data_IF_600793217524
#
_entry.id   IF_600793217524
#
_cell.length_a   1.000
_cell.length_b   1.000
_cell.length_c   1.000
_cell.angle_alpha   90.00
_cell.angle_beta   90.00
_cell.angle_gamma   90.00
#
_symmetry.space_group_name_H-M   'P 1'
#
loop_
_entity.id
_entity.type
_entity.pdbx_description
1 polymer ?
#
# COMPACT_ATOMS: atom_id res chain seq x y z
N UNK A 1 -16.30 16.82 -5.51
CA UNK A 1 -16.50 17.94 -4.79
C UNK A 1 -15.70 18.74 -4.18
N UNK A 2 -15.55 20.14 -4.80
CA UNK A 2 -14.91 21.68 -4.97
C UNK A 2 -15.65 22.93 -4.06
N UNK A 3 -14.80 23.47 -3.61
CA UNK A 3 -15.34 25.29 -2.81
C UNK A 3 -15.47 26.11 -4.23
N UNK A 4 -16.51 27.03 -3.87
CA UNK A 4 -16.72 27.98 -5.32
C UNK A 4 -15.28 28.61 -5.74
N UNK A 5 -14.81 28.98 -4.72
CA UNK A 5 -13.16 29.93 -4.34
C UNK A 5 -12.18 29.17 -5.19
N UNK A 6 -12.08 27.90 -5.23
CA UNK A 6 -11.26 27.17 -6.05
C UNK A 6 -11.40 27.47 -7.70
N UNK A 7 -9.99 27.46 -8.04
CA UNK A 7 -9.71 28.29 -9.71
C UNK A 7 -10.21 27.10 -10.55
N UNK A 8 -11.17 27.36 -11.83
CA UNK A 8 -11.50 26.28 -12.35
C UNK A 8 -10.26 26.02 -13.22
N UNK A 9 -8.80 26.32 -13.80
CA UNK A 9 -7.71 25.75 -14.49
C UNK A 9 -7.38 24.39 -13.61
N UNK A 10 -7.21 25.14 -12.21
CA UNK A 10 -7.05 23.79 -10.99
C UNK A 10 -8.01 23.04 -11.28
N UNK A 11 -9.17 22.80 -10.85
CA UNK A 11 -10.08 21.56 -11.20
C UNK A 11 -9.76 20.70 -12.36
N UNK A 12 -9.12 22.17 -13.61
CA UNK A 12 -9.28 21.23 -14.75
C UNK A 12 -7.89 20.47 -15.04
N UNK A 13 -6.59 20.86 -14.39
CA UNK A 13 -5.46 20.07 -14.04
C UNK A 13 -6.18 18.86 -13.41
N UNK A 14 -6.82 18.87 -12.23
CA UNK A 14 -6.92 17.82 -11.23
C UNK A 14 -7.44 16.45 -12.30
N UNK A 15 -8.94 16.52 -13.05
CA UNK A 15 -9.48 15.82 -14.12
C UNK A 15 -8.34 15.07 -15.23
N UNK A 16 -7.68 16.54 -15.61
CA UNK A 16 -6.50 16.01 -16.62
C UNK A 16 -5.73 14.80 -16.00
N UNK A 17 -5.08 15.13 -15.09
CA UNK A 17 -4.01 14.50 -14.25
C UNK A 17 -4.79 13.10 -14.07
N UNK A 18 -5.90 13.17 -13.72
CA UNK A 18 -6.46 11.80 -13.17
C UNK A 18 -6.90 10.78 -14.99
N UNK A 19 -7.62 12.09 -15.44
CA UNK A 19 -7.70 11.03 -17.20
C UNK A 19 -6.27 10.52 -18.06
N UNK A 20 -5.14 11.27 -17.52
CA UNK A 20 -3.92 10.37 -17.72
C UNK A 20 -3.63 9.30 -17.50
N UNK A 21 -4.15 9.28 -16.15
CA UNK A 21 -3.47 7.81 -15.04
C UNK A 21 -4.06 7.06 -15.65
N UNK A 22 -5.47 7.21 -15.77
CA UNK A 22 -6.56 6.43 -16.30
C UNK A 22 -6.50 5.52 -17.44
N UNK A 23 -5.93 6.35 -18.90
CA UNK A 23 -5.89 5.81 -19.48
C UNK A 23 -4.35 5.26 -19.82
N UNK A 24 -3.56 5.42 -18.82
CA UNK A 24 -2.50 4.71 -18.71
C UNK A 24 -2.93 3.36 -18.43
N UNK A 25 -3.69 3.12 -17.53
CA UNK A 25 -4.30 2.47 -16.90
C UNK A 25 -5.18 1.34 -17.85
N UNK A 26 -5.35 1.73 -18.82
CA UNK A 26 -5.88 0.78 -20.08
C UNK A 26 -8.09 0.98 -19.84
N UNK A 27 -8.07 2.52 -18.80
CA UNK A 27 -9.26 2.87 -18.56
C UNK A 27 -10.02 3.67 -19.04
N UNK A 28 -10.94 3.95 -18.96
CA UNK A 28 -11.65 5.93 -19.36
C UNK A 28 -12.49 6.43 -18.25
N UNK A 29 -12.29 7.33 -18.20
CA UNK A 29 -13.94 8.16 -17.35
C UNK A 29 -14.88 8.08 -18.47
N UNK A 30 -15.99 7.54 -17.84
CA UNK A 30 -17.27 7.53 -18.45
C UNK A 30 -18.15 8.11 -17.92
N UNK A 31 -17.82 9.22 -17.15
CA UNK A 31 -19.00 9.98 -16.14
C UNK A 31 -18.57 10.30 -14.73
N UNK A 32 -19.52 11.62 -14.44
CA UNK A 32 -19.56 12.09 -12.58
C UNK A 32 -20.15 12.64 -12.53
N UNK A 33 -20.12 13.84 -11.66
CA UNK A 33 -20.71 14.69 -11.52
C UNK A 33 -19.96 15.84 -10.20
N UNK A 34 -19.90 16.82 -10.17
CA UNK A 34 -19.29 17.90 -9.23
C UNK A 34 -20.24 18.22 -8.43
N UNK A 35 -20.10 18.80 -7.20
CA UNK A 35 -20.86 19.56 -6.30
C UNK A 35 -20.02 20.70 -5.27
N UNK A 36 -21.10 21.72 -4.84
CA UNK A 36 -19.97 22.41 -4.07
C UNK A 36 -19.57 21.90 -2.68
N UNK A 37 -18.34 21.81 -2.06
CA UNK A 37 -18.04 21.49 -1.26
C UNK A 37 -16.97 22.64 -0.33
N UNK A 38 -17.24 23.49 1.14
CA UNK A 38 -16.06 24.07 1.70
C UNK A 38 -14.51 23.20 1.67
N UNK A 39 -14.88 21.90 1.28
CA UNK A 39 -12.68 21.32 1.44
C UNK A 39 -13.01 20.25 -0.24
N UNK A 40 -11.97 20.74 -0.52
CA UNK A 40 -11.86 20.11 -2.13
C UNK A 40 -11.94 18.45 -1.80
N UNK A 41 -12.54 17.74 -2.25
CA UNK A 41 -12.70 16.17 -2.30
C UNK A 41 -13.09 15.31 -4.06
N UNK A 42 -11.84 14.90 -4.34
CA UNK A 42 -11.72 14.44 -5.75
C UNK A 42 -11.72 12.65 -5.14
N UNK A 43 -12.02 12.09 -6.31
CA UNK A 43 -12.16 10.64 -6.21
C UNK A 43 -12.89 9.91 -7.18
N UNK A 44 -12.45 8.55 -7.69
CA UNK A 44 -13.21 7.60 -8.75
C UNK A 44 -13.76 6.55 -8.46
N UNK A 45 -14.83 5.99 -8.48
CA UNK A 45 -15.33 5.02 -8.30
C UNK A 45 -14.89 3.86 -10.09
N UNK A 46 -13.86 3.31 -9.27
CA UNK A 46 -13.84 2.28 -10.68
C UNK A 46 -14.40 0.80 -10.64
N UNK A 47 -15.40 0.67 -12.02
CA UNK A 47 -15.93 -0.60 -11.92
C UNK A 47 -14.65 -1.17 -13.37
N UNK A 48 -14.79 -2.91 -13.58
CA UNK A 48 -14.38 -3.33 -13.96
C UNK A 48 -14.61 -5.14 -14.26
N UNK A 49 -14.04 -5.82 -15.31
CA UNK A 49 -14.51 -7.45 -15.70
C UNK A 49 -13.25 -7.92 -14.99
N UNK A 50 -13.38 -8.83 -14.12
CA UNK A 50 -12.41 -9.88 -14.09
C UNK A 50 -12.81 -11.18 -14.44
N UNK A 51 -11.63 -12.40 -15.03
CA UNK A 51 -11.78 -13.59 -15.03
C UNK A 51 -11.78 -14.43 -13.22
N UNK A 52 -13.03 -14.79 -13.02
CA UNK A 52 -13.38 -15.16 -11.71
C UNK A 52 -11.76 -16.43 -11.45
N UNK A 53 -11.33 -16.74 -12.10
CA UNK A 53 -9.93 -17.77 -11.83
C UNK A 53 -8.70 -17.04 -11.70
N UNK A 54 -8.97 -15.74 -12.02
CA UNK A 54 -7.65 -15.16 -11.71
C UNK A 54 -7.80 -13.46 -10.71
N UNK A 55 -8.38 -14.18 -9.70
CA UNK A 55 -8.89 -13.12 -8.70
C UNK A 55 -7.98 -13.14 -7.89
N UNK A 56 -7.11 -12.25 -7.62
CA UNK A 56 -6.85 -11.88 -5.96
C UNK A 56 -7.57 -12.25 -5.00
N UNK A 57 -7.50 -12.41 -4.02
CA UNK A 57 -8.08 -12.30 -2.77
C UNK A 57 -7.30 -11.75 -1.50
N UNK A 58 -7.88 -10.75 -0.44
CA UNK A 58 -7.51 -10.77 0.61
C UNK A 58 -7.31 -12.18 1.91
N UNK A 59 -7.64 -13.50 1.36
CA UNK A 59 -7.48 -14.76 1.86
C UNK A 59 -6.98 -15.81 1.22
N UNK A 60 -6.45 -16.67 2.02
CA UNK A 60 -6.09 -17.73 1.53
C UNK A 60 -4.57 -17.48 1.68
N UNK A 61 -3.92 -16.98 2.17
CA UNK A 61 -2.23 -17.24 2.83
C UNK A 61 -1.91 -18.41 3.39
N UNK A 62 -0.96 -18.99 3.27
CA UNK A 62 -0.39 -20.66 4.05
C UNK A 62 0.49 -19.98 5.13
N UNK A 63 0.47 -20.79 5.88
CA UNK A 63 2.21 -20.86 6.57
C UNK A 63 3.23 -21.26 6.14
N UNK A 64 4.35 -20.28 5.50
CA UNK A 64 5.53 -20.54 5.36
C UNK A 64 5.14 -20.16 3.95
N UNK A 65 4.47 -19.27 3.40
CA UNK A 65 4.36 -18.35 2.40
C UNK A 65 5.05 -16.73 2.73
N UNK A 66 6.01 -16.32 2.21
CA UNK A 66 6.32 -15.21 2.15
C UNK A 66 5.87 -14.12 1.39
N UNK A 67 6.13 -13.16 2.64
CA UNK A 67 5.20 -11.67 2.19
C UNK A 67 6.17 -10.77 1.51
N UNK A 68 5.75 -10.14 0.09
CA UNK A 68 6.36 -9.75 -0.56
C UNK A 68 5.57 -8.12 -0.48
N UNK A 69 6.21 -7.34 -0.76
CA UNK A 69 5.76 -5.98 -1.18
C UNK A 69 6.53 -5.00 -2.07
N UNK A 70 5.76 -4.35 -3.12
CA UNK A 70 6.17 -3.81 -4.19
C UNK A 70 6.62 -2.43 -4.53
N UNK A 71 6.08 -1.55 -3.76
CA UNK A 71 6.62 -0.14 -3.08
C UNK A 71 7.14 -0.03 -1.71
N UNK A 72 8.06 1.15 -1.83
CA UNK A 72 8.28 1.53 -0.19
C UNK A 72 7.36 2.20 0.04
N UNK A 73 7.46 2.17 1.65
CA UNK A 73 6.61 2.51 2.77
C UNK A 73 7.37 4.23 2.95
N UNK A 74 6.17 5.27 3.62
CA UNK A 74 6.61 6.65 4.19
C UNK A 74 5.92 7.59 3.73
N UNK A 75 4.91 7.22 2.34
CA UNK A 75 4.20 8.34 1.67
C UNK A 75 3.18 9.24 2.60
N UNK A 76 2.59 8.71 3.80
CA UNK A 76 2.38 9.74 4.53
C UNK A 76 2.93 10.71 5.39
N UNK A 77 4.25 10.21 5.71
CA UNK A 77 4.70 11.08 6.61
C UNK A 77 6.16 12.39 5.51
N UNK A 78 6.25 11.45 4.76
CA UNK A 78 6.94 12.51 3.52
C UNK A 78 6.26 13.18 2.94
N UNK A 79 4.90 13.01 2.62
CA UNK A 79 4.14 14.29 1.97
C UNK A 79 3.81 15.35 3.18
N UNK A 80 3.61 14.56 4.96
CA UNK A 80 3.26 15.71 5.54
C UNK A 80 4.95 17.05 5.87
N UNK A 81 6.00 16.11 6.12
CA UNK A 81 7.25 17.00 6.76
C UNK A 81 8.44 16.62 5.75
N UNK A 82 8.02 15.93 4.55
CA UNK A 82 9.86 15.79 3.79
C UNK A 82 10.23 16.88 3.40
N UNK A 83 11.05 17.14 2.61
CA UNK A 83 11.78 18.21 1.71
C UNK A 83 11.16 17.98 0.76
N UNK A 84 11.12 19.25 -0.34
CA UNK A 84 10.46 18.97 -1.62
C UNK A 84 10.70 17.99 -2.55
N UNK A 85 12.59 17.85 -2.32
CA UNK A 85 12.86 16.46 -3.23
C UNK A 85 12.34 15.15 -2.90
N UNK A 86 12.33 14.75 -1.63
CA UNK A 86 11.62 13.84 -0.79
C UNK A 86 10.11 13.43 -1.30
N UNK A 87 9.89 15.02 -1.93
CA UNK A 87 8.13 15.22 -1.54
C UNK A 87 8.16 14.59 -3.22
N UNK A 88 8.78 14.82 -3.86
CA UNK A 88 8.59 14.08 -5.49
C UNK A 88 9.39 13.00 -6.12
N UNK A 89 9.49 12.33 -4.72
CA UNK A 89 10.00 11.22 -5.33
C UNK A 89 9.14 10.08 -4.40
N UNK A 90 8.40 10.27 -3.98
CA UNK A 90 7.12 10.09 -3.03
C UNK A 90 6.23 10.09 -3.97
N UNK A 91 5.63 11.40 -4.28
CA UNK A 91 4.72 11.46 -5.46
C UNK A 91 5.02 10.98 -6.55
N UNK A 92 6.27 10.64 -7.42
CA UNK A 92 6.58 10.14 -8.47
C UNK A 92 6.54 8.83 -7.98
N UNK A 93 6.54 7.58 -6.94
CA UNK A 93 6.08 6.54 -6.76
C UNK A 93 4.57 6.06 -6.69
N UNK A 94 3.49 7.14 -5.77
CA UNK A 94 2.27 7.12 -5.73
C UNK A 94 1.69 7.06 -7.03
N UNK A 95 2.11 7.82 -8.01
CA UNK A 95 2.00 8.18 -9.65
C UNK A 95 2.01 6.58 -10.35
N UNK A 96 3.47 6.17 -10.07
CA UNK A 96 3.36 4.70 -10.83
C UNK A 96 2.23 3.75 -10.21
N UNK A 97 1.62 3.01 -11.47
CA UNK A 97 0.99 2.43 -11.13
C UNK A 97 1.56 0.50 -11.14
N UNK A 98 0.32 0.18 -9.95
CA UNK A 98 0.62 -1.23 -9.69
C UNK A 98 0.83 -2.75 -10.95
N UNK A 99 0.50 -2.15 -12.23
CA UNK A 99 -0.15 -3.29 -12.73
C UNK A 99 1.21 -3.67 -13.04
N UNK A 100 2.63 -3.52 -13.40
CA UNK A 100 3.80 -4.55 -13.43
C UNK A 100 3.70 -5.69 -12.29
N UNK A 101 4.01 -4.72 -11.20
CA UNK A 101 3.34 -5.88 -10.33
C UNK A 101 2.53 -6.80 -10.21
N UNK A 102 1.35 -6.70 -10.61
CA UNK A 102 0.18 -7.36 -11.09
C UNK A 102 0.14 -8.08 -11.87
N UNK A 103 0.77 -7.74 -12.78
CA UNK A 103 1.18 -8.57 -13.93
C UNK A 103 2.06 -9.98 -13.72
N UNK A 104 3.55 -9.63 -12.79
CA UNK A 104 3.98 -10.44 -12.13
C UNK A 104 3.66 -11.52 -11.72
N UNK A 105 2.55 -11.23 -10.67
CA UNK A 105 1.66 -12.18 -9.89
C UNK A 105 0.99 -12.63 -10.79
N UNK A 106 0.42 -12.97 -11.91
CA UNK A 106 -0.36 -13.00 -12.94
C UNK A 106 0.64 -14.46 -13.52
N UNK A 107 1.68 -14.18 -13.80
CA UNK A 107 2.48 -14.99 -14.71
C UNK A 107 2.97 -16.51 -13.40
N UNK A 108 2.73 -16.15 -12.14
CA UNK A 108 2.99 -17.45 -10.76
C UNK A 108 1.83 -17.27 -10.28
N UNK A 109 0.56 -17.49 -10.81
CA UNK A 109 -0.78 -17.24 -10.31
C UNK A 109 -1.25 -18.73 -9.09
N UNK A 110 -0.48 -19.52 -9.63
CA UNK A 110 -0.59 -20.97 -8.59
C UNK A 110 -0.01 -20.62 -7.41
N UNK A 111 1.12 -19.99 -7.18
CA UNK A 111 1.94 -19.74 -6.20
C UNK A 111 1.38 -18.56 -5.54
N UNK A 112 0.36 -17.98 -5.87
CA UNK A 112 -0.19 -16.22 -5.13
C UNK A 112 -1.15 -17.02 -4.41
N UNK A 113 -0.92 -16.82 -2.75
CA UNK A 113 -2.22 -17.23 -2.38
C UNK A 113 -3.29 -16.02 -1.75
N UNK A 114 -2.62 -14.84 -1.92
CA UNK A 114 -3.15 -13.97 -1.28
C UNK A 114 -2.55 -12.37 -1.65
N UNK A 115 -3.22 -11.18 -2.06
CA UNK A 115 -2.87 -10.52 -2.28
C UNK A 115 -3.89 -9.21 -1.75
N UNK A 116 -3.23 -7.97 -1.56
CA UNK A 116 -4.05 -6.50 -0.98
C UNK A 116 -3.19 -5.34 -1.15
N UNK A 117 -3.73 -4.38 -1.89
CA UNK A 117 -3.22 -2.74 -1.63
C UNK A 117 -2.45 -2.44 -0.58
N UNK A 118 -1.56 -2.07 0.15
CA UNK A 118 -1.38 -1.09 0.67
C UNK A 118 -1.88 0.59 1.10
N UNK A 119 -2.60 0.67 1.72
CA UNK A 119 -3.15 2.43 1.44
C UNK A 119 -3.60 2.69 3.13
N UNK A 120 -4.57 3.28 3.22
CA UNK A 120 -4.68 4.56 4.61
C UNK A 120 -4.31 3.80 5.56
N UNK A 121 -4.72 2.27 6.28
CA UNK A 121 -4.04 1.53 7.25
C UNK A 121 -3.08 0.96 7.51
N UNK A 122 -1.84 1.27 6.57
CA UNK A 122 -0.57 0.99 6.29
C UNK A 122 -0.21 -0.58 6.45
N UNK A 123 0.79 -0.65 6.67
CA UNK A 123 1.11 -2.12 6.48
C UNK A 123 0.85 -3.32 7.45
N UNK A 124 0.99 -2.14 8.45
CA UNK A 124 0.29 -3.38 10.05
C UNK A 124 -0.83 -3.44 9.43
N UNK A 125 -1.76 -2.97 8.90
CA UNK A 125 -3.24 -2.78 9.15
C UNK A 125 -3.55 -3.82 8.17
N UNK A 126 -3.19 -3.73 6.70
CA UNK A 126 -3.57 -4.31 5.66
C UNK A 126 -2.75 -5.74 5.76
N UNK A 127 -1.66 -5.88 6.20
CA UNK A 127 -1.07 -7.32 6.79
C UNK A 127 -1.84 -8.18 7.88
N UNK A 128 -2.51 -6.96 8.57
CA UNK A 128 -3.85 -7.78 9.60
C UNK A 128 -4.87 -8.58 8.78
N UNK A 129 -5.42 -7.41 8.07
CA UNK A 129 -6.48 -8.43 7.28
C UNK A 129 -6.30 -9.21 6.67
N UNK A 130 -4.68 -9.68 5.67
CA UNK A 130 -4.76 -10.99 4.89
C UNK A 130 -4.76 -11.98 6.32
N UNK A 131 -3.81 -11.51 7.51
CA UNK A 131 -3.33 -12.83 8.64
C UNK A 131 -5.00 -13.34 8.92
N UNK A 132 -6.00 -12.22 9.40
CA UNK A 132 -6.87 -12.45 10.19
C UNK A 132 -7.86 -13.50 9.29
N UNK A 133 -7.82 -13.09 7.59
CA UNK A 133 -8.84 -13.68 6.74
C UNK A 133 -8.41 -15.03 6.20
N UNK A 134 -7.31 -15.42 6.85
CA UNK A 134 -6.15 -16.57 6.46
C UNK A 134 -5.91 -17.72 7.59
N UNK A 135 -6.33 -17.11 8.61
CA UNK A 135 -5.83 -17.76 10.09
C UNK A 135 -4.78 -18.07 10.31
N UNK A 136 -3.88 -17.69 10.19
CA UNK A 136 -2.34 -17.20 10.03
C UNK A 136 -1.80 -16.23 10.54
N UNK A 137 -0.29 -15.76 11.07
CA UNK A 137 0.15 -15.11 11.79
C UNK A 137 1.31 -14.21 10.84
N UNK A 138 1.31 -12.78 10.36
CA UNK A 138 2.31 -11.70 9.73
C UNK A 138 3.45 -11.55 10.24
N UNK A 139 4.65 -12.51 10.63
CA UNK A 139 6.02 -11.73 10.72
C UNK A 139 6.26 -10.78 9.69
N UNK A 140 7.04 -9.50 9.82
CA UNK A 140 7.10 -8.43 9.26
C UNK A 140 8.39 -7.98 9.92
N UNK A 141 9.61 -8.09 8.91
CA UNK A 141 11.06 -7.86 9.16
C UNK A 141 11.28 -6.48 8.76
N UNK A 142 11.08 -5.59 10.06
CA UNK A 142 11.25 -4.08 9.69
C UNK A 142 12.38 -3.33 9.51
N UNK A 143 13.74 -4.31 9.36
CA UNK A 143 15.08 -3.83 8.66
C UNK A 143 14.93 -4.56 7.58
N UNK A 144 13.99 -4.47 6.73
CA UNK A 144 13.73 -5.40 5.49
C UNK A 144 12.88 -4.67 4.15
N UNK A 145 12.38 -3.77 5.07
CA UNK A 145 11.30 -2.81 4.70
C UNK A 145 11.74 -1.72 3.51
N UNK A 146 11.05 -2.07 2.55
CA UNK A 146 11.79 -0.56 1.46
C UNK A 146 11.29 0.68 1.61
N UNK A 147 11.91 1.99 1.90
CA UNK A 147 11.36 3.12 2.49
C UNK A 147 11.68 4.20 1.42
N UNK A 148 10.71 4.99 1.49
CA UNK A 148 11.12 6.14 0.43
C UNK A 148 12.26 6.98 1.41
N UNK A 149 12.90 7.75 0.57
CA UNK A 149 13.92 8.77 1.22
C UNK A 149 13.53 9.57 1.93
N UNK A 150 13.79 9.76 2.99
CA UNK A 150 13.52 10.58 4.13
C UNK A 150 12.58 10.21 5.01
N UNK A 151 11.76 8.97 4.97
CA UNK A 151 11.16 8.34 5.67
C UNK A 151 11.35 8.05 7.00
N UNK A 152 12.17 7.40 7.10
CA UNK A 152 13.03 7.05 8.58
C UNK A 152 13.64 7.69 9.15
N UNK A 153 14.26 9.03 8.62
CA UNK A 153 14.73 10.35 9.38
C UNK A 153 13.86 10.67 10.11
N UNK A 154 12.75 10.68 9.37
CA UNK A 154 11.32 11.62 9.49
C UNK A 154 10.42 10.81 10.83
N UNK A 155 10.49 10.01 10.87
CA UNK A 155 10.27 8.86 11.95
C UNK A 155 10.82 8.98 12.79
N UNK A 156 12.19 8.78 13.01
CA UNK A 156 13.35 9.06 13.72
C UNK A 156 13.41 10.26 14.69
N UNK A 157 12.76 11.35 13.79
CA UNK A 157 12.65 12.63 14.70
C UNK A 157 10.87 13.39 15.28
N UNK A 158 10.64 11.99 15.32
CA UNK A 158 8.80 11.77 16.11
C UNK A 158 7.59 12.42 14.85
N UNK A 159 8.15 12.92 13.78
CA UNK A 159 7.40 12.66 13.02
C UNK A 159 6.40 11.81 12.63
N UNK A 160 4.62 11.72 13.29
CA UNK A 160 3.64 10.99 12.86
C UNK A 160 2.38 11.36 12.04
N UNK A 161 1.75 10.57 11.36
CA UNK A 161 0.52 11.55 10.25
C UNK A 161 -0.64 11.10 11.38
N UNK A 162 -1.98 11.84 11.13
CA UNK A 162 -3.02 11.96 12.04
C UNK A 162 -3.40 10.48 11.77
N UNK A 163 -3.02 9.70 11.22
CA UNK A 163 -3.66 8.47 10.77
C UNK A 163 -3.13 7.06 11.76
N UNK A 164 -1.97 7.47 12.01
CA UNK A 164 -0.86 6.83 12.79
C UNK A 164 -1.38 6.01 14.15
N UNK A 165 -1.99 6.98 14.68
CA UNK A 165 -2.96 6.70 16.06
C UNK A 165 -4.14 5.81 15.75
N UNK A 166 -5.17 5.79 14.94
CA UNK A 166 -5.77 5.25 14.47
C UNK A 166 -5.55 4.10 13.85
N UNK A 167 -4.58 3.77 13.13
CA UNK A 167 -4.40 2.63 12.56
C UNK A 167 -3.82 1.47 13.98
N UNK A 168 -3.17 1.87 14.86
CA UNK A 168 -2.56 1.57 15.67
C UNK A 168 -3.72 0.58 16.84
N UNK A 169 -4.64 1.57 16.61
CA UNK A 169 -6.10 1.10 17.65
C UNK A 169 -6.77 -0.10 16.69
N UNK A 170 -6.48 0.22 15.37
CA UNK A 170 -7.26 -0.89 14.46
C UNK A 170 -6.33 -2.20 14.51
N UNK A 171 -5.06 -2.81 15.22
CA UNK A 171 -4.72 -3.84 15.16
C UNK A 171 -4.42 -3.90 17.00
N UNK A 172 -5.23 -3.11 17.94
CA UNK A 172 -4.88 -3.36 18.85
C UNK A 172 -5.52 -4.51 19.28
N UNK A 173 -4.39 -5.48 20.22
CA UNK A 173 -4.63 -6.65 20.82
C UNK A 173 -3.86 -8.03 20.22
N UNK A 174 -4.06 -7.32 18.36
CA UNK A 174 -3.81 -8.43 17.71
C UNK A 174 -1.80 -8.38 17.24
N UNK A 175 -1.27 -7.40 18.07
CA UNK A 175 0.42 -7.21 16.80
C UNK A 175 1.19 -7.39 18.16
N UNK A 176 2.54 -7.79 17.89
CA UNK A 176 3.42 -7.85 18.99
C UNK A 176 4.58 -7.16 18.38
N UNK A 177 5.20 -6.69 19.33
CA UNK A 177 6.04 -5.40 18.37
C UNK A 177 7.43 -6.05 19.26
N UNK A 178 8.56 -6.15 19.14
CA UNK A 178 10.28 -5.96 18.86
C UNK A 178 11.02 -5.07 18.49
N UNK A 179 10.27 -4.76 17.24
CA UNK A 179 11.51 -3.64 16.56
C UNK A 179 11.52 -2.45 16.79
N UNK A 180 12.18 -1.54 16.03
CA UNK A 180 13.02 0.10 16.59
C UNK A 180 11.56 0.92 16.35
N UNK A 181 11.35 1.94 16.74
CA UNK A 181 10.23 2.70 16.82
C UNK A 181 9.74 3.27 16.10
N UNK A 182 10.98 3.44 15.37
CA UNK A 182 10.28 4.52 13.74
C UNK A 182 10.20 3.57 12.87
N UNK A 183 10.78 1.81 12.95
CA UNK A 183 10.50 1.66 11.78
C UNK A 183 8.68 0.89 11.89
N UNK A 184 8.63 0.60 13.16
CA UNK A 184 7.45 0.44 13.71
C UNK A 184 6.43 1.42 13.20
N UNK A 185 6.78 2.65 13.25
CA UNK A 185 5.67 3.92 13.31
C UNK A 185 5.88 4.13 11.53
N UNK A 186 6.57 3.65 10.59
CA UNK A 186 6.46 3.62 9.05
C UNK A 186 5.14 2.25 8.53
N UNK A 187 5.28 0.97 9.54
CA UNK A 187 4.27 0.51 9.14
C UNK A 187 2.45 0.58 9.35
N UNK A 188 2.78 1.25 10.19
CA UNK A 188 1.43 2.22 10.70
C UNK A 188 1.26 3.63 9.70
N UNK A 189 1.95 4.06 9.33
CA UNK A 189 2.07 5.11 8.38
C UNK A 189 0.88 4.71 7.09
N UNK A 190 -0.07 6.02 7.06
CA UNK A 190 -0.57 5.62 6.12
C UNK A 190 -0.22 5.92 4.44
N UNK A 191 -0.46 4.87 3.81
CA UNK A 191 -0.08 5.18 2.50
C UNK A 191 -0.70 5.57 1.35
N UNK A 192 -0.54 6.57 0.67
CA UNK A 192 -1.81 6.65 -0.42
C UNK A 192 -1.07 6.28 -1.96
N UNK A 193 -1.59 5.69 -2.84
CA UNK A 193 -1.31 4.89 -3.66
C UNK A 193 -0.34 3.96 -3.66
N UNK A 194 -0.20 3.48 -2.04
CA UNK A 194 0.59 2.50 -1.74
C UNK A 194 1.08 1.07 -3.16
N UNK A 195 1.93 0.17 -2.33
CA UNK A 195 2.12 -0.72 -3.39
C UNK A 195 1.20 -2.45 -2.80
N UNK A 196 1.38 -3.17 -3.79
CA UNK A 196 0.55 -4.54 -2.88
C UNK A 196 1.56 -5.44 -2.28
N UNK A 197 0.90 -5.99 -1.27
CA UNK A 197 1.47 -6.89 -0.52
C UNK A 197 1.10 -8.04 -1.08
N UNK A 198 1.98 -9.31 -1.06
CA UNK A 198 1.40 -10.09 -1.40
C UNK A 198 2.22 -11.47 -0.78
N UNK A 199 0.98 -12.80 -0.05
CA UNK A 199 1.39 -13.73 0.16
C UNK A 199 1.82 -14.87 -1.04
N UNK A 200 3.08 -15.28 -1.17
CA UNK A 200 4.00 -16.37 -2.19
C UNK A 200 4.44 -17.23 -2.43
N UNK A 201 4.36 -18.49 -2.50
CA UNK A 201 5.08 -19.67 -2.19
C UNK A 201 6.53 -19.60 -2.48
N UNK A 202 7.25 -20.11 -1.69
CA UNK A 202 8.47 -19.81 -1.44
C UNK A 202 9.55 -19.86 -2.78
N UNK A 203 8.96 -20.86 -3.77
CA UNK A 203 9.67 -21.55 -5.09
C UNK A 203 9.52 -19.99 -5.70
N UNK A 204 8.72 -19.54 -5.97
CA UNK A 204 8.79 -18.40 -6.66
C UNK A 204 8.88 -17.24 -6.69
N UNK A 205 9.33 -17.33 -4.94
CA UNK A 205 10.14 -16.03 -4.63
C UNK A 205 11.42 -15.46 -5.22
N UNK A 206 11.64 -15.81 -5.10
CA UNK A 206 13.81 -15.63 -5.91
C UNK A 206 12.88 -15.04 -7.36
N UNK A 207 12.39 -15.09 -8.09
CA UNK A 207 12.09 -14.65 -9.36
C UNK A 207 11.64 -13.15 -9.37
N UNK A 208 9.99 -13.33 -8.53
CA UNK A 208 9.77 -11.95 -8.38
C UNK A 208 10.69 -10.64 -7.75
N UNK A 209 11.64 -11.15 -6.73
CA UNK A 209 12.50 -10.52 -6.15
C UNK A 209 13.64 -9.95 -6.98
N UNK A 210 14.00 -11.04 -8.23
CA UNK A 210 15.27 -10.47 -9.26
C UNK A 210 14.57 -9.92 -10.23
N UNK A 211 13.21 -9.34 -10.52
CA UNK A 211 12.86 -8.71 -11.60
C UNK A 211 12.52 -7.18 -10.91
N UNK A 212 13.14 -6.67 -9.54
CA UNK A 212 12.79 -5.32 -9.44
C UNK A 212 12.14 -4.96 -8.34
N UNK A 213 10.98 -5.60 -8.93
CA UNK A 213 9.48 -4.89 -8.75
C UNK A 213 8.64 -5.22 -7.24
N UNK A 214 9.81 -6.47 -6.16
CA UNK A 214 8.90 -7.01 -5.02
C UNK A 214 10.69 -7.06 -4.02
N UNK A 215 10.09 -6.41 -3.00
CA UNK A 215 11.30 -6.95 -1.75
C UNK A 215 10.53 -7.87 -1.10
N UNK A 216 11.42 -8.67 -0.36
CA UNK A 216 10.69 -9.50 0.95
C UNK A 216 10.65 -9.13 1.92
N UNK A 217 9.78 -8.91 2.71
CA UNK A 217 9.22 -8.06 3.96
C UNK A 217 9.16 -9.25 5.33
N UNK A 218 8.73 -10.26 4.93
CA UNK A 218 8.90 -11.19 5.80
C UNK A 218 7.90 -12.49 5.51
N UNK A 219 7.39 -12.83 6.37
CA UNK A 219 6.67 -14.31 6.07
C UNK A 219 5.20 -14.60 6.65
N UNK A 220 4.34 -15.68 6.61
CA UNK A 220 3.74 -15.82 7.02
C UNK A 220 3.20 -17.35 8.02
N UNK A 221 3.43 -17.30 9.02
CA UNK A 221 3.28 -18.46 9.83
C UNK A 221 2.26 -18.92 10.48
N UNK A 222 2.37 -20.45 11.07
CA UNK A 222 0.84 -21.15 11.45
C UNK A 222 1.17 -20.65 13.37
N UNK A 223 0.60 -19.86 13.51
CA UNK A 223 -0.26 -19.13 14.77
C UNK A 223 -0.84 -18.07 14.78
N UNK A 224 -1.84 -18.36 15.89
CA UNK A 224 -2.86 -17.25 16.59
C UNK A 224 -3.04 -16.62 15.02
N UNK A 225 -3.82 -15.84 14.72
CA UNK A 225 -3.61 -14.43 13.55
C UNK A 225 -3.36 -13.37 14.21
N UNK A 226 -2.36 -12.59 13.61
CA UNK A 226 -1.87 -11.53 14.03
C UNK A 226 -1.03 -10.95 13.39
N UNK A 227 -0.22 -9.64 13.71
CA UNK A 227 0.86 -9.44 12.90
C UNK A 227 1.85 -9.29 14.16
N UNK A 228 3.43 -9.48 13.39
CA UNK A 228 4.33 -9.10 14.15
C UNK A 228 5.53 -8.46 14.00
N UNK A 229 5.60 -7.48 14.36
CA UNK A 229 6.79 -6.30 13.78
C UNK A 229 8.56 -6.90 14.61
N UNK A 230 9.36 -7.50 14.02
CA UNK A 230 10.74 -7.44 14.28
C UNK A 230 11.74 -6.88 13.48
#
# INVERSE_FOLDING_TARGET
AFPEELPRDVISQIFASAADVVREAGGTIAGGHTIRNPEPIFGLAVQGVVNPNNIFRKSGALAGDIALLSKPLGTGVVTAAGTDAEKRTAIAGMRTLNRRAAESLQEVHEAVHAVTDVTGYGLAGHGWEIADRSGVSLVIDTANLPLYDGALRLAQSGHRTGGDARNRLYVEGRITISADDALVALCFDPQTSGGLLAAVAPDSVRDLVSSGLWTRVGEFVDATPGIVLR
#
